data_IF_510790221061
#
_entry.id   IF_510790221061
#
_cell.length_a   1.000
_cell.length_b   1.000
_cell.length_c   1.000
_cell.angle_alpha   90.00
_cell.angle_beta   90.00
_cell.angle_gamma   90.00
#
_symmetry.space_group_name_H-M   'P 1'
#
loop_
_entity.id
_entity.type
_entity.pdbx_description
1 polymer ?
#
# COMPACT_ATOMS: atom_id res chain seq x y z
N UNK A 1 14.50 -12.47 -7.27
CA UNK A 1 13.48 -11.93 -6.03
C UNK A 1 12.31 -11.35 -6.10
N UNK A 2 11.30 -11.67 -5.24
CA UNK A 2 9.76 -11.08 -5.77
C UNK A 2 10.29 -10.03 -5.13
N UNK A 3 10.00 -8.59 -6.02
CA UNK A 3 9.56 -7.37 -5.40
C UNK A 3 8.36 -6.88 -4.19
N UNK A 4 8.95 -6.26 -3.38
CA UNK A 4 7.92 -5.75 -2.21
C UNK A 4 6.41 -5.61 -2.57
N UNK A 5 5.96 -6.15 -1.87
CA UNK A 5 3.96 -6.12 -1.63
C UNK A 5 3.83 -4.69 -1.13
N UNK A 6 2.74 -4.44 -2.31
CA UNK A 6 1.97 -2.62 -1.85
C UNK A 6 0.99 -3.10 -1.49
N UNK A 7 -0.06 -2.68 -0.49
CA UNK A 7 -1.36 -2.52 -0.03
C UNK A 7 -1.85 -1.50 -0.08
N UNK A 8 -2.39 -0.51 -0.87
CA UNK A 8 -3.35 0.30 -0.56
C UNK A 8 -4.65 1.05 0.05
N UNK A 9 -4.52 1.14 1.09
CA UNK A 9 -5.79 0.76 2.14
C UNK A 9 -6.66 2.36 1.80
N UNK A 10 -7.90 2.52 1.73
CA UNK A 10 -8.65 4.10 2.20
C UNK A 10 -10.07 3.40 2.22
N UNK A 11 -10.84 4.76 2.79
CA UNK A 11 -12.20 4.12 3.00
C UNK A 11 -12.83 4.24 1.36
N UNK A 12 -12.35 4.47 0.59
CA UNK A 12 -13.29 4.29 -0.97
C UNK A 12 -12.54 3.08 -1.76
N UNK A 13 -13.26 1.91 -1.79
CA UNK A 13 -12.72 1.09 -2.66
C UNK A 13 -12.68 2.00 -4.06
N UNK A 14 -13.23 3.19 -4.52
CA UNK A 14 -12.94 3.41 -6.25
C UNK A 14 -11.56 4.51 -5.86
N UNK A 15 -11.40 5.03 -4.28
CA UNK A 15 -9.74 5.90 -4.27
C UNK A 15 -8.65 4.73 -4.73
N UNK A 16 -9.04 3.62 -3.73
CA UNK A 16 -7.78 2.68 -3.00
C UNK A 16 -7.29 2.16 -4.54
N UNK A 17 -8.13 1.61 -5.74
CA UNK A 17 -8.54 1.18 -7.07
C UNK A 17 -8.04 2.24 -7.84
N UNK A 18 -8.21 3.62 -8.23
CA UNK A 18 -8.12 4.69 -8.76
C UNK A 18 -6.48 4.82 -8.52
N UNK A 19 -6.01 4.86 -7.21
CA UNK A 19 -4.43 5.41 -6.84
C UNK A 19 -3.79 3.97 -7.60
N UNK A 20 -4.56 2.68 -7.04
CA UNK A 20 -3.00 1.53 -7.42
C UNK A 20 -3.38 1.40 -8.92
N UNK A 21 -4.04 1.66 -9.81
CA UNK A 21 -3.67 2.05 -11.18
C UNK A 21 -2.74 2.83 -11.78
N UNK A 22 -3.15 4.18 -11.20
CA UNK A 22 -2.45 5.84 -11.19
C UNK A 22 -0.88 5.02 -10.82
N UNK A 23 0.02 4.07 -9.40
CA UNK A 23 1.12 3.80 -9.44
C UNK A 23 1.95 3.09 -10.28
N UNK A 24 0.64 1.81 -10.28
CA UNK A 24 1.28 0.72 -11.70
C UNK A 24 1.51 1.00 -13.03
N UNK A 25 0.69 2.53 -13.67
CA UNK A 25 0.72 2.86 -14.97
C UNK A 25 2.03 3.46 -15.10
N UNK A 26 2.65 4.71 -13.83
CA UNK A 26 3.77 4.86 -13.58
C UNK A 26 4.97 4.15 -13.75
N UNK A 27 4.73 3.13 -12.63
CA UNK A 27 5.99 2.56 -12.62
C UNK A 27 6.82 1.88 -13.96
N UNK A 28 5.67 1.69 -14.91
CA UNK A 28 6.33 1.64 -16.59
C UNK A 28 5.82 -0.24 -16.67
N UNK A 29 6.96 -0.83 -17.95
CA UNK A 29 6.50 -2.09 -17.99
C UNK A 29 7.57 -2.75 -17.86
N UNK A 30 8.55 -2.50 -17.07
CA UNK A 30 9.90 -3.48 -16.56
C UNK A 30 9.54 -4.02 -15.78
N UNK A 31 8.95 -4.01 -14.32
CA UNK A 31 8.88 -5.18 -13.52
C UNK A 31 7.06 -5.25 -12.95
N UNK A 32 6.26 -6.33 -12.98
CA UNK A 32 5.42 -6.79 -12.33
C UNK A 32 5.31 -6.85 -11.29
N UNK A 33 4.83 -5.49 -10.04
CA UNK A 33 5.29 -5.26 -8.80
C UNK A 33 3.67 -5.50 -8.13
N UNK A 34 3.41 -6.53 -7.25
CA UNK A 34 1.96 -6.99 -6.73
C UNK A 34 1.51 -5.56 -5.97
N UNK A 35 0.77 -5.50 -6.74
CA UNK A 35 -0.45 -4.13 -6.19
C UNK A 35 -1.38 -4.34 -5.48
N UNK A 36 -2.49 -4.29 -4.32
CA UNK A 36 -3.62 -4.65 -4.02
C UNK A 36 -4.54 -3.15 -3.66
N UNK A 37 -5.95 -3.04 -3.91
CA UNK A 37 -6.33 -2.28 -3.40
C UNK A 37 -7.47 -2.75 -2.32
N UNK A 38 -7.65 -2.07 -1.23
CA UNK A 38 -8.38 -2.52 0.07
C UNK A 38 -9.25 -0.97 0.26
N UNK A 39 -10.02 -1.01 -0.21
CA UNK A 39 -11.16 -0.25 0.46
C UNK A 39 -12.12 -0.57 0.10
N UNK A 40 -13.24 0.88 1.52
CA UNK A 40 -14.49 0.37 1.60
C UNK A 40 -15.06 -0.69 2.48
N UNK A 41 -15.74 -0.95 2.85
CA UNK A 41 -16.62 -1.97 3.52
C UNK A 41 -16.80 -2.98 2.94
N UNK A 42 -17.07 -4.52 3.55
CA UNK A 42 -17.61 -5.28 2.54
C UNK A 42 -18.65 -5.06 1.64
N UNK A 43 -19.77 -4.47 2.41
CA UNK A 43 -21.04 -4.37 1.45
C UNK A 43 -19.96 -3.08 0.33
N UNK A 44 -19.40 -2.51 0.41
CA UNK A 44 -18.83 -1.38 -1.03
C UNK A 44 -18.89 -0.07 -0.71
N UNK A 45 -19.26 0.10 0.97
CA UNK A 45 -19.99 1.61 1.24
C UNK A 45 -18.44 2.05 1.89
N UNK A 46 -18.60 3.52 1.92
CA UNK A 46 -17.25 3.95 2.94
C UNK A 46 -16.51 3.64 4.24
N UNK A 47 -15.85 3.24 4.70
CA UNK A 47 -15.36 2.39 5.88
C UNK A 47 -14.17 1.48 5.48
N UNK A 48 -13.65 1.11 6.73
CA UNK A 48 -12.34 0.18 5.83
C UNK A 48 -12.97 -0.82 6.72
N UNK A 49 -12.33 -2.02 5.99
CA UNK A 49 -12.83 -3.30 6.19
C UNK A 49 -11.32 -4.08 6.91
N UNK A 50 -11.43 -4.95 7.87
CA UNK A 50 -9.96 -5.39 7.65
C UNK A 50 -10.10 -7.33 7.03
N UNK A 51 -11.21 -7.02 6.68
CA UNK A 51 -10.90 -8.71 5.84
C UNK A 51 -10.35 -8.82 4.83
N UNK A 52 -11.08 -7.23 3.70
CA UNK A 52 -10.42 -7.14 2.48
C UNK A 52 -8.94 -6.68 2.64
N UNK A 53 -8.29 -5.69 3.81
CA UNK A 53 -6.89 -5.50 4.03
C UNK A 53 -6.13 -6.79 4.10
N UNK A 54 -6.46 -7.74 5.48
CA UNK A 54 -5.65 -9.13 5.09
C UNK A 54 -6.08 -9.70 3.84
N UNK A 55 -7.16 -9.35 2.66
CA UNK A 55 -7.16 -10.38 2.18
C UNK A 55 -5.84 -9.96 0.88
N UNK A 56 -5.94 -8.36 0.56
CA UNK A 56 -5.01 -7.80 -0.05
C UNK A 56 -2.99 -8.20 0.01
N UNK A 57 -3.36 -7.98 1.75
CA UNK A 57 -1.59 -8.16 1.77
C UNK A 57 -1.71 -9.58 1.90
N UNK A 58 -2.31 -10.61 1.72
CA UNK A 58 -1.86 -11.97 1.84
C UNK A 58 -2.30 -11.61 0.15
N UNK A 59 -2.64 -11.72 -0.97
CA UNK A 59 -2.85 -11.31 -2.24
C UNK A 59 -0.97 -10.93 -2.90
N UNK A 60 -0.91 -10.31 -2.35
CA UNK A 60 0.60 -9.48 -2.66
C UNK A 60 2.06 -9.89 -2.27
N UNK A 61 1.74 -10.91 -0.78
CA UNK A 61 2.80 -11.49 -0.61
C UNK A 61 3.84 -12.14 -0.98
N UNK A 62 4.78 -11.72 -1.61
CA UNK A 62 5.91 -12.70 -2.16
C UNK A 62 7.25 -13.08 -1.17
N UNK A 63 6.92 -12.82 0.37
CA UNK A 63 8.16 -13.43 1.17
C UNK A 63 9.22 -11.90 1.26
N UNK A 64 9.04 -11.21 0.33
CA UNK A 64 10.03 -9.79 0.60
C UNK A 64 9.39 -8.52 1.54
N UNK A 65 8.30 -9.30 2.23
CA UNK A 65 7.39 -7.88 3.01
C UNK A 65 6.42 -7.49 2.19
N UNK A 66 5.19 -6.16 2.86
CA UNK A 66 4.83 -5.69 2.31
C UNK A 66 4.39 -4.43 2.78
N UNK A 67 4.41 -3.59 1.81
CA UNK A 67 4.17 -1.97 2.75
C UNK A 67 3.11 -1.89 2.61
N UNK A 68 2.13 -1.69 3.69
CA UNK A 68 0.65 -1.01 3.62
C UNK A 68 0.34 0.84 3.60
N UNK A 69 0.03 1.47 2.81
CA UNK A 69 -0.50 2.89 2.79
C UNK A 69 -1.48 2.85 2.90
N UNK A 70 -2.02 4.08 3.87
CA UNK A 70 -3.43 4.35 4.34
C UNK A 70 -3.79 5.87 3.90
N UNK A 71 -5.06 5.86 3.69
CA UNK A 71 -5.24 7.23 3.61
C UNK A 71 -5.54 8.30 4.77
N UNK A 72 -6.41 7.81 5.71
CA UNK A 72 -7.78 9.12 6.95
C UNK A 72 -7.40 7.87 7.82
N UNK A 73 -7.50 8.56 9.17
CA UNK A 73 -6.90 7.99 10.29
C UNK A 73 -7.92 6.90 10.44
N UNK A 74 -8.92 6.65 10.15
CA UNK A 74 -9.50 4.70 10.81
C UNK A 74 -9.11 3.57 10.18
N UNK A 75 -8.64 4.18 8.81
CA UNK A 75 -7.97 3.08 8.06
C UNK A 75 -6.53 2.69 8.60
N UNK A 76 -6.15 4.07 9.25
CA UNK A 76 -4.42 3.74 9.95
C UNK A 76 -5.05 2.61 11.28
N UNK A 77 -5.86 3.12 12.06
CA UNK A 77 -6.50 2.13 13.33
C UNK A 77 -6.58 0.57 13.01
N UNK A 78 -7.28 0.52 12.08
CA UNK A 78 -7.24 -0.56 11.59
C UNK A 78 -6.13 -1.68 10.85
N UNK A 79 -5.13 -0.92 10.12
CA UNK A 79 -3.95 -1.88 10.03
C UNK A 79 -3.19 -1.42 10.89
N UNK A 80 -3.15 -0.92 12.01
CA UNK A 80 -2.06 -0.55 13.27
C UNK A 80 -2.50 -1.79 14.19
N UNK A 81 -4.08 -2.16 14.15
CA UNK A 81 -4.56 -3.60 15.39
C UNK A 81 -3.96 -4.67 14.79
N UNK A 82 -4.19 -4.60 13.20
CA UNK A 82 -4.10 -5.88 12.37
C UNK A 82 -2.45 -6.24 12.57
N UNK A 83 -1.92 -5.35 12.50
CA UNK A 83 -0.11 -4.86 12.86
C UNK A 83 0.30 -5.70 14.30
N UNK A 84 -0.81 -5.25 15.29
CA UNK A 84 -0.78 -5.80 16.06
C UNK A 84 -0.99 -6.58 16.95
N UNK A 85 -2.23 -7.23 16.46
CA UNK A 85 -2.68 -8.63 16.51
C UNK A 85 -1.97 -9.58 15.52
N UNK A 86 -0.62 -9.43 15.04
CA UNK A 86 0.06 -9.96 13.89
C UNK A 86 -0.94 -11.02 12.90
N UNK A 87 -1.32 -10.55 12.55
CA UNK A 87 -2.40 -11.13 11.43
C UNK A 87 -2.14 -10.84 9.87
N UNK A 88 -1.20 -9.95 9.60
CA UNK A 88 -0.69 -9.59 8.42
C UNK A 88 0.36 -10.27 8.02
N UNK A 89 0.86 -10.60 6.91
CA UNK A 89 2.13 -11.35 6.36
C UNK A 89 3.66 -11.08 7.68
N UNK A 90 4.39 -11.90 8.01
CA UNK A 90 5.50 -11.52 8.05
C UNK A 90 6.03 -10.06 7.59
N UNK A 91 6.39 -9.25 7.79
CA UNK A 91 7.35 -7.99 7.35
C UNK A 91 6.60 -7.08 6.84
N UNK A 92 5.50 -7.15 7.28
CA UNK A 92 4.64 -6.34 6.47
C UNK A 92 4.59 -5.00 7.70
N UNK A 93 4.24 -3.39 6.85
CA UNK A 93 4.59 -2.23 7.32
C UNK A 93 3.72 -1.61 7.17
N UNK A 94 3.55 -0.61 7.82
CA UNK A 94 2.43 0.17 7.81
C UNK A 94 3.29 1.56 7.26
N UNK A 95 3.43 2.32 6.18
CA UNK A 95 4.13 3.50 5.73
C UNK A 95 2.88 4.32 5.90
N UNK A 96 3.85 5.18 6.78
CA UNK A 96 3.50 6.40 7.29
C UNK A 96 3.95 7.33 5.76
N UNK A 97 2.94 7.66 5.46
CA UNK A 97 3.15 8.40 3.39
C UNK A 97 1.67 9.23 3.36
N UNK A 98 1.95 10.20 2.16
CA UNK A 98 0.63 10.39 1.91
C UNK A 98 0.62 9.59 0.59
N UNK A 99 -1.04 9.50 0.74
CA UNK A 99 -1.92 8.23 0.20
C UNK A 99 -1.26 8.31 -1.52
N UNK A 100 -1.36 9.01 -2.11
CA UNK A 100 -1.35 9.03 -3.67
C UNK A 100 0.68 9.23 -3.82
N UNK A 101 0.83 10.16 -3.65
CA UNK A 101 2.16 10.97 -3.80
C UNK A 101 3.07 9.42 -3.44
N UNK A 102 2.75 8.79 -2.13
CA UNK A 102 3.79 8.21 -1.21
C UNK A 102 3.51 6.63 -2.32
N UNK A 103 2.17 6.59 -2.82
CA UNK A 103 1.95 5.05 -3.17
C UNK A 103 2.10 4.95 -4.93
N UNK A 104 2.55 6.09 -5.58
CA UNK A 104 3.55 6.27 -6.59
C UNK A 104 4.92 6.10 -6.36
N UNK A 105 5.71 6.69 -5.00
CA UNK A 105 6.89 6.50 -4.97
C UNK A 105 7.43 4.74 -4.54
N UNK A 106 6.49 4.75 -3.38
CA UNK A 106 6.24 3.29 -3.50
C UNK A 106 6.66 2.30 -4.12
N UNK A 107 5.34 2.18 -5.43
CA UNK A 107 5.46 1.20 -6.33
C UNK A 107 6.75 1.15 -7.01
N UNK A 108 6.94 2.56 -7.62
CA UNK A 108 8.12 2.84 -8.42
C UNK A 108 9.16 2.09 -7.54
N UNK A 109 9.77 2.29 -6.64
CA UNK A 109 10.51 1.83 -5.72
C UNK A 109 10.69 0.57 -5.87
N UNK A 110 9.52 0.20 -5.60
CA UNK A 110 9.68 -1.57 -5.88
C UNK A 110 9.54 -2.07 -6.52
N UNK A 111 9.35 -1.36 -7.95
CA UNK A 111 9.74 -2.16 -9.47
C UNK A 111 11.03 -2.12 -9.52
N UNK A 112 11.65 -1.30 -8.99
CA UNK A 112 13.07 -1.05 -9.38
C UNK A 112 13.62 -1.94 -8.55
N UNK A 113 13.05 -3.22 -7.95
CA UNK A 113 13.68 -3.86 -7.15
C UNK A 113 14.15 -3.99 -5.51
N UNK A 114 13.97 -2.38 -5.10
CA UNK A 114 14.50 -1.92 -3.90
C UNK A 114 13.27 -2.51 -3.15
N UNK A 115 13.92 -2.89 -1.42
CA UNK A 115 13.46 -3.60 -0.52
C UNK A 115 12.76 -3.01 0.06
N UNK A 116 12.41 -3.49 1.47
CA UNK A 116 11.05 -2.80 2.11
C UNK A 116 11.85 -1.23 2.66
N UNK A 117 13.16 -1.57 3.38
CA UNK A 117 13.07 0.21 3.64
C UNK A 117 13.80 1.20 2.96
N UNK A 118 13.89 0.92 1.54
CA UNK A 118 13.95 1.84 0.44
C UNK A 118 12.68 2.27 0.00
N UNK A 119 11.56 1.11 0.12
CA UNK A 119 10.35 1.23 -0.28
C UNK A 119 9.63 2.28 0.83
N UNK A 120 9.88 1.93 1.73
CA UNK A 120 9.45 2.77 2.83
C UNK A 120 9.58 4.41 2.87
N UNK A 121 10.93 4.68 2.89
CA UNK A 121 11.71 5.68 2.42
C UNK A 121 11.44 6.84 1.19
N UNK A 122 11.34 6.17 0.62
CA UNK A 122 10.53 6.67 -0.86
C UNK A 122 9.28 7.03 -0.78
N UNK A 123 8.56 6.72 0.15
CA UNK A 123 6.82 6.66 -0.01
C UNK A 123 7.12 8.25 1.12
N UNK A 124 7.96 8.09 2.50
CA UNK A 124 7.56 9.14 2.94
C UNK A 124 8.39 10.59 2.60
N UNK A 125 9.43 10.55 1.61
CA UNK A 125 9.86 11.63 0.99
C UNK A 125 9.00 12.45 0.22
N UNK A 126 7.29 11.56 -0.31
CA UNK A 126 6.75 12.35 -0.67
C UNK A 126 6.18 13.77 0.13
N UNK A 127 6.00 13.76 1.50
CA UNK A 127 5.49 14.93 2.63
C UNK A 127 6.72 16.04 1.44
N UNK A 128 7.66 15.59 1.28
CA UNK A 128 8.26 17.01 1.07
C UNK A 128 8.14 17.17 -0.99
N UNK A 129 7.27 17.12 -1.30
CA UNK A 129 6.90 16.66 -2.67
C UNK A 129 6.08 18.28 -3.04
N UNK A 130 6.79 19.51 -3.55
CA UNK A 130 6.50 21.18 -3.80
C UNK A 130 6.56 20.70 -5.25
N UNK A 131 4.97 21.36 -5.33
CA UNK A 131 4.09 21.50 -6.67
C UNK A 131 4.48 22.87 -7.63
N UNK A 132 5.48 23.79 -6.64
CA UNK A 132 5.97 25.07 -6.79
C UNK A 132 7.17 25.52 -5.55
#
# INVERSE_FOLDING_TARGET
MSPVGVVLVSHSAEVARSVARLAQDLAGSGATVPVAAAGGTATGELGTSSELVLAAAREVDGGEGVALLTDLGSSVLTVKTLLEDEELPAGSRLVDAPFVEGAVAAVVTAAAGADLDAVEAAAQEAYAYRKV
#
